data_IF_562274377967
#
_entry.id   IF_562274377967
#
_cell.length_a   1.000
_cell.length_b   1.000
_cell.length_c   1.000
_cell.angle_alpha   90.00
_cell.angle_beta   90.00
_cell.angle_gamma   90.00
#
_symmetry.space_group_name_H-M   'P 1'
#
loop_
_entity.id
_entity.type
_entity.pdbx_description
1 polymer ?
#
# COMPACT_ATOMS: atom_id res chain seq x y z
N UNK A 1 -11.71 -28.68 -28.63
CA UNK A 1 -12.13 -27.11 -28.65
C UNK A 1 -11.11 -26.55 -27.01
N UNK A 2 -10.36 -26.40 -27.29
CA UNK A 2 -9.48 -25.70 -26.09
C UNK A 2 -9.85 -24.49 -25.37
N UNK A 3 -10.85 -24.37 -24.64
CA UNK A 3 -11.50 -23.49 -23.51
C UNK A 3 -10.19 -22.75 -22.73
N UNK A 4 -9.28 -21.87 -23.39
CA UNK A 4 -8.58 -20.89 -22.86
C UNK A 4 -9.20 -20.18 -21.37
N UNK A 5 -9.01 -20.67 -20.79
CA UNK A 5 -10.14 -19.88 -19.62
C UNK A 5 -8.78 -18.63 -19.34
N UNK A 6 -9.13 -17.51 -20.40
CA UNK A 6 -8.24 -16.58 -20.02
C UNK A 6 -8.37 -15.68 -19.02
N UNK A 7 -7.48 -16.49 -18.11
CA UNK A 7 -7.56 -15.76 -16.34
C UNK A 7 -6.86 -14.09 -16.86
N UNK A 8 -7.07 -13.45 -17.59
CA UNK A 8 -7.20 -11.92 -17.72
C UNK A 8 -7.32 -11.12 -16.27
N UNK A 9 -7.30 -11.85 -15.19
CA UNK A 9 -7.48 -10.90 -13.96
C UNK A 9 -5.90 -9.83 -14.35
N UNK A 10 -6.12 -8.90 -15.18
CA UNK A 10 -5.41 -7.78 -14.87
C UNK A 10 -5.44 -7.48 -13.78
N UNK A 11 -4.80 -7.08 -12.54
CA UNK A 11 -5.04 -6.55 -11.44
C UNK A 11 -4.46 -5.15 -11.73
N UNK A 12 -5.41 -4.61 -12.45
CA UNK A 12 -5.42 -3.11 -12.36
C UNK A 12 -5.88 -3.29 -11.21
N UNK A 13 -5.32 -3.54 -10.35
CA UNK A 13 -5.06 -2.61 -8.83
C UNK A 13 -4.16 -1.56 -9.25
N UNK A 14 -5.29 -0.62 -9.75
CA UNK A 14 -4.57 0.94 -9.51
C UNK A 14 -3.87 1.24 -8.48
N UNK A 15 -2.92 0.92 -8.22
CA UNK A 15 -1.86 1.11 -7.61
C UNK A 15 -1.87 2.61 -7.75
N UNK A 16 -2.80 3.29 -6.67
CA UNK A 16 -2.58 4.91 -6.74
C UNK A 16 -1.02 4.94 -6.02
N UNK A 17 0.04 5.02 -6.80
CA UNK A 17 1.10 5.26 -6.23
C UNK A 17 1.25 6.68 -5.45
N UNK A 18 1.56 6.51 -4.06
CA UNK A 18 1.30 7.59 -3.00
C UNK A 18 2.60 8.30 -3.29
N UNK A 19 2.39 8.88 -4.68
CA UNK A 19 3.05 10.11 -5.07
C UNK A 19 2.85 11.05 -3.68
N UNK A 20 3.75 10.80 -2.81
CA UNK A 20 4.22 11.97 -1.75
C UNK A 20 4.67 13.40 -2.74
N UNK A 21 3.50 14.03 -3.37
CA UNK A 21 3.63 15.19 -3.93
C UNK A 21 3.95 16.16 -2.28
N UNK A 22 5.23 16.25 -2.00
CA UNK A 22 5.82 17.57 -0.71
C UNK A 22 5.55 18.23 -2.83
N UNK A 23 4.30 19.61 -2.09
CA UNK A 23 4.40 20.56 -3.25
C UNK A 23 6.55 21.25 -3.42
N UNK A 24 6.83 21.08 -4.44
CA UNK A 24 7.94 22.19 -4.26
C UNK A 24 7.80 23.80 -3.77
N UNK A 25 7.80 24.25 -2.49
CA UNK A 25 7.18 25.36 -2.04
C UNK A 25 6.86 24.95 -0.84
N UNK A 26 7.95 25.11 0.19
CA UNK A 26 7.48 24.53 1.46
C UNK A 26 6.14 25.75 2.18
N UNK A 27 5.40 25.04 1.76
CA UNK A 27 4.02 25.50 2.65
C UNK A 27 4.30 25.38 3.81
N UNK A 28 4.60 26.10 4.64
CA UNK A 28 5.15 25.84 6.21
C UNK A 28 3.95 25.62 6.98
N UNK A 29 3.75 24.38 7.41
CA UNK A 29 2.54 24.20 8.17
C UNK A 29 2.89 24.73 9.80
N UNK A 30 1.54 25.14 10.12
CA UNK A 30 1.48 25.22 11.51
C UNK A 30 1.75 24.15 12.68
N UNK A 31 2.66 24.45 13.63
CA UNK A 31 3.29 23.49 15.15
C UNK A 31 2.19 23.59 15.51
N UNK A 32 0.78 22.84 15.74
CA UNK A 32 -0.18 23.07 16.89
C UNK A 32 -0.27 22.52 18.25
N UNK A 33 1.15 21.75 18.46
CA UNK A 33 1.22 20.53 19.56
C UNK A 33 2.11 19.94 19.21
N UNK A 34 3.20 19.86 20.61
CA UNK A 34 4.24 19.65 20.86
C UNK A 34 5.75 20.24 20.31
N UNK A 35 6.76 19.39 19.49
CA UNK A 35 7.92 19.83 19.15
C UNK A 35 8.20 19.56 17.81
N UNK A 36 7.45 19.99 16.52
CA UNK A 36 7.71 20.03 15.17
C UNK A 36 8.78 20.08 14.36
N UNK A 37 9.95 20.04 15.21
CA UNK A 37 11.32 20.52 15.20
C UNK A 37 12.08 18.79 15.50
N UNK A 38 12.36 18.99 16.62
CA UNK A 38 12.92 17.47 17.25
C UNK A 38 12.09 16.76 18.33
N UNK A 39 11.23 15.76 18.00
CA UNK A 39 10.49 15.15 19.05
C UNK A 39 9.36 14.76 18.38
N UNK A 40 7.81 14.73 19.45
CA UNK A 40 6.56 14.41 19.01
C UNK A 40 6.05 15.90 19.00
N UNK A 41 4.94 15.49 18.06
CA UNK A 41 4.68 16.90 17.73
C UNK A 41 3.26 16.82 16.45
N UNK A 42 2.37 17.93 16.47
CA UNK A 42 1.27 18.00 15.62
C UNK A 42 1.43 18.91 14.26
N UNK A 43 1.66 18.73 13.27
CA UNK A 43 2.03 19.68 12.17
C UNK A 43 0.81 19.89 11.49
N UNK A 44 0.22 20.94 11.30
CA UNK A 44 -0.91 21.52 10.26
C UNK A 44 -0.44 22.30 9.10
N UNK A 45 -1.10 21.58 7.90
CA UNK A 45 -1.05 22.46 6.71
C UNK A 45 -1.81 23.67 6.33
N UNK A 46 -2.16 24.48 5.63
CA UNK A 46 -3.27 25.74 4.73
C UNK A 46 -3.99 24.76 4.48
N UNK A 47 -4.20 23.56 3.84
CA UNK A 47 -4.59 22.73 2.62
C UNK A 47 -5.35 21.77 3.47
N UNK A 48 -5.24 21.80 5.23
CA UNK A 48 -6.00 20.90 5.90
C UNK A 48 -5.25 19.99 5.98
N UNK A 49 -4.16 19.25 5.39
CA UNK A 49 -3.78 18.40 5.56
C UNK A 49 -2.70 18.11 7.08
N UNK A 50 -2.69 17.17 7.85
CA UNK A 50 -2.30 16.75 9.15
C UNK A 50 -1.04 15.67 9.23
N UNK A 51 -0.39 16.05 9.83
CA UNK A 51 0.75 15.05 10.49
C UNK A 51 0.85 15.30 11.88
N UNK A 52 0.38 13.82 12.94
CA UNK A 52 0.74 13.84 14.02
C UNK A 52 1.92 13.20 14.05
N UNK A 53 2.94 13.05 15.00
CA UNK A 53 3.68 11.91 15.21
C UNK A 53 5.31 12.58 15.41
N UNK A 54 6.31 11.91 15.21
CA UNK A 54 7.61 12.15 15.56
C UNK A 54 8.70 12.85 14.31
N UNK A 55 9.48 13.58 14.79
CA UNK A 55 10.38 14.98 13.94
C UNK A 55 12.07 14.59 14.61
N UNK A 56 12.34 14.56 13.65
CA UNK A 56 13.97 15.24 13.48
C UNK A 56 14.22 15.92 12.54
N UNK A 57 15.08 16.78 13.28
CA UNK A 57 15.01 18.09 12.02
C UNK A 57 14.07 18.71 11.32
N UNK A 58 12.81 18.87 11.61
CA UNK A 58 11.90 19.46 11.19
C UNK A 58 11.62 18.34 9.72
N UNK A 59 11.59 17.36 9.60
CA UNK A 59 11.51 15.97 9.55
C UNK A 59 10.64 15.30 9.56
N UNK A 60 9.30 14.45 9.12
CA UNK A 60 8.81 13.48 9.34
C UNK A 60 9.89 11.97 9.78
N UNK A 61 9.83 11.37 11.12
CA UNK A 61 10.81 10.62 11.16
C UNK A 61 10.21 10.02 12.44
N UNK A 62 10.64 8.62 12.40
CA UNK A 62 10.28 7.86 13.53
C UNK A 62 8.46 7.73 12.84
N UNK A 63 7.58 7.29 14.09
CA UNK A 63 6.23 6.69 14.01
C UNK A 63 5.30 8.00 13.35
N UNK A 64 4.60 8.00 13.30
CA UNK A 64 3.57 8.86 13.06
C UNK A 64 2.08 9.00 11.66
N UNK A 65 1.32 9.55 11.94
CA UNK A 65 0.08 9.57 11.31
C UNK A 65 0.19 10.86 10.27
N UNK A 66 0.05 10.61 9.10
CA UNK A 66 -0.44 11.56 8.13
C UNK A 66 -2.14 11.29 7.86
N UNK A 67 -2.63 12.46 7.66
CA UNK A 67 -3.98 12.83 7.07
C UNK A 67 -4.03 13.63 5.87
N UNK A 68 -4.87 13.15 4.57
CA UNK A 68 -4.49 13.86 3.62
C UNK A 68 -5.94 14.90 3.76
N UNK A 69 -6.03 15.75 2.86
CA UNK A 69 -7.37 16.62 2.57
C UNK A 69 -8.71 15.17 1.91
N UNK A 70 -8.05 14.77 1.10
CA UNK A 70 -8.67 13.47 0.16
C UNK A 70 -9.45 12.48 0.98
N UNK A 71 -8.93 12.58 2.22
CA UNK A 71 -9.31 11.43 3.31
C UNK A 71 -8.14 9.97 3.24
N UNK A 72 -7.05 10.04 2.51
CA UNK A 72 -6.00 9.05 2.32
C UNK A 72 -5.65 9.62 3.89
N UNK A 73 -5.36 8.16 4.92
CA UNK A 73 -4.38 7.98 5.81
C UNK A 73 -3.05 6.96 5.79
N UNK A 74 -2.21 7.89 6.23
CA UNK A 74 -1.08 6.89 5.99
C UNK A 74 -0.52 6.41 7.72
N UNK A 75 -0.24 5.52 8.05
CA UNK A 75 -0.29 5.37 9.44
C UNK A 75 1.06 4.46 10.08
N UNK A 76 2.23 4.55 10.20
CA UNK A 76 3.40 3.90 10.05
C UNK A 76 4.63 4.44 11.02
N UNK A 77 5.85 4.01 9.96
CA UNK A 77 7.15 4.10 10.21
C UNK A 77 7.67 5.48 9.18
N UNK A 78 8.12 6.68 9.41
CA UNK A 78 8.88 7.58 8.37
C UNK A 78 9.94 7.84 8.76
N UNK A 79 10.63 7.79 7.39
CA UNK A 79 12.06 8.22 7.36
C UNK A 79 12.19 9.71 6.68
N UNK A 80 12.76 10.83 6.49
CA UNK A 80 12.88 11.68 5.93
C UNK A 80 11.54 12.48 5.18
N UNK A 81 10.89 12.58 5.57
CA UNK A 81 9.37 12.44 5.40
C UNK A 81 8.41 11.63 4.08
N UNK A 82 9.48 10.28 3.97
CA UNK A 82 8.77 9.47 3.21
C UNK A 82 8.15 8.50 3.99
N UNK A 83 7.40 7.28 3.95
CA UNK A 83 6.96 6.30 4.50
C UNK A 83 8.48 5.21 4.39
N UNK A 84 8.28 4.68 5.30
CA UNK A 84 10.00 3.80 5.23
C UNK A 84 9.69 2.91 6.51
N UNK A 85 9.80 1.68 6.34
CA UNK A 85 9.69 0.73 7.65
C UNK A 85 8.00 0.22 7.38
N UNK A 86 7.35 -0.10 8.70
CA UNK A 86 5.70 -1.04 8.64
C UNK A 86 5.29 0.18 8.82
N UNK A 87 4.11 0.28 7.93
CA UNK A 87 2.77 0.85 7.81
C UNK A 87 1.48 0.48 7.80
N UNK A 88 0.63 1.23 7.77
CA UNK A 88 -1.26 1.08 6.95
C UNK A 88 -1.40 2.06 6.56
N UNK A 89 -1.60 2.42 5.36
CA UNK A 89 -2.67 2.95 4.05
C UNK A 89 -3.86 2.72 4.40
N UNK A 90 -5.13 3.71 4.35
CA UNK A 90 -6.06 3.37 4.12
C UNK A 90 -6.58 4.52 3.05
N UNK A 91 -7.20 4.11 1.92
CA UNK A 91 -8.15 5.12 1.15
C UNK A 91 -9.40 5.65 1.18
N UNK A 92 -10.03 6.34 0.79
CA UNK A 92 -11.33 6.48 0.73
C UNK A 92 -12.11 5.76 0.01
N UNK A 93 -11.86 4.99 -0.75
CA UNK A 93 -12.56 4.13 -1.35
C UNK A 93 -12.19 2.42 -0.84
N UNK A 94 -11.80 2.73 0.16
CA UNK A 94 -11.66 1.42 1.04
C UNK A 94 -10.72 0.42 1.09
N UNK A 95 -10.06 0.96 0.15
CA UNK A 95 -8.46 -0.20 -0.18
C UNK A 95 -7.75 0.47 0.96
N UNK A 96 -7.16 -0.98 1.68
CA UNK A 96 -6.48 -1.04 2.85
C UNK A 96 -4.43 -1.34 2.35
N UNK A 97 -3.60 -1.21 2.87
CA UNK A 97 -2.44 -1.45 2.34
C UNK A 97 -1.63 -1.51 3.61
N UNK A 98 -1.20 -3.00 4.11
CA UNK A 98 -0.46 -2.69 5.21
C UNK A 98 0.68 -4.06 5.14
N UNK A 99 1.59 -3.46 5.32
CA UNK A 99 3.19 -3.98 4.89
C UNK A 99 4.35 -2.81 5.33
N UNK A 100 5.55 -3.63 4.27
CA UNK A 100 6.95 -2.69 4.84
C UNK A 100 6.31 -1.64 3.39
N UNK A 101 7.37 -0.70 3.99
CA UNK A 101 7.18 0.47 2.74
C UNK A 101 8.80 0.62 2.57
N UNK A 102 9.10 1.36 1.63
CA UNK A 102 10.61 1.88 1.59
C UNK A 102 10.36 2.73 0.50
N UNK A 103 11.30 4.49 0.85
CA UNK A 103 11.51 5.53 0.24
C UNK A 103 9.91 5.86 -0.45
N UNK A 104 8.59 5.79 0.30
CA UNK A 104 7.46 5.84 0.03
C UNK A 104 6.62 4.95 -0.95
N UNK A 105 7.11 3.86 -0.89
CA UNK A 105 6.62 2.50 -1.36
C UNK A 105 6.57 1.48 -1.30
N UNK A 106 5.66 0.91 -1.59
CA UNK A 106 5.35 -0.90 -1.20
C UNK A 106 6.58 -1.34 -1.53
N UNK A 107 6.88 -1.82 -0.32
CA UNK A 107 7.93 -3.15 -0.44
C UNK A 107 8.27 -3.63 0.22
N UNK A 108 8.78 -5.72 -0.03
CA UNK A 108 8.62 -6.65 0.75
C UNK A 108 7.26 -7.05 1.18
N UNK A 109 7.46 -7.62 2.47
CA UNK A 109 6.10 -8.32 3.16
C UNK A 109 4.31 -7.25 3.02
N UNK A 110 3.49 -7.60 2.23
CA UNK A 110 2.72 -6.42 2.29
C UNK A 110 1.17 -7.46 2.00
N UNK A 111 0.05 -6.96 2.56
CA UNK A 111 -1.21 -7.20 2.02
C UNK A 111 -2.11 -5.67 1.23
N UNK A 112 -2.69 -6.10 0.15
CA UNK A 112 -3.91 -4.96 -0.07
C UNK A 112 -5.41 -5.39 0.29
N UNK A 113 -5.64 -4.97 0.60
CA UNK A 113 -7.73 -5.33 0.58
C UNK A 113 -8.35 -4.10 0.02
N UNK A 114 -8.68 -4.48 -1.04
CA UNK A 114 -10.09 -3.36 -1.82
C UNK A 114 -11.24 -3.91 -0.89
N UNK A 115 -12.40 -2.68 -1.42
CA UNK A 115 -13.24 -2.68 -0.48
C UNK A 115 -14.26 -4.02 -0.85
N UNK A 116 -14.54 -4.44 -1.89
CA UNK A 116 -15.10 -5.97 -2.45
C UNK A 116 -15.03 -6.56 -1.57
N UNK A 117 -13.75 -7.17 -0.67
CA UNK A 117 -13.02 -8.19 -0.24
C UNK A 117 -11.86 -8.57 -1.17
N UNK A 118 -11.55 -7.96 -2.50
CA UNK A 118 -10.52 -8.76 -2.65
C UNK A 118 -9.17 -8.42 -2.13
N UNK A 119 -8.23 -9.07 -2.31
CA UNK A 119 -6.88 -9.12 -1.76
C UNK A 119 -5.71 -9.45 -2.29
N UNK A 120 -4.48 -9.07 -1.87
CA UNK A 120 -3.38 -9.44 -2.54
C UNK A 120 -2.12 -9.46 -1.06
N UNK A 121 -1.80 -10.82 -0.94
CA UNK A 121 -1.04 -10.96 0.39
C UNK A 121 0.39 -11.44 -0.41
N UNK A 122 1.61 -10.83 -0.50
CA UNK A 122 2.57 -11.39 -0.51
C UNK A 122 3.95 -10.34 -1.14
N UNK A 123 4.72 -10.64 -1.23
CA UNK A 123 6.17 -9.67 -1.51
C UNK A 123 5.47 -8.79 -3.02
N UNK A 124 6.27 -7.10 -2.87
CA UNK A 124 5.71 -6.38 -3.06
C UNK A 124 7.50 -5.63 -3.82
N UNK A 125 7.20 -5.10 -5.07
CA UNK A 125 8.87 -4.07 -5.17
C UNK A 125 7.60 -2.91 -6.09
N UNK A 126 8.78 -1.82 -6.23
CA UNK A 126 8.29 -0.83 -6.52
C UNK A 126 6.67 -0.63 -6.54
N UNK A 127 5.60 -1.01 -5.27
CA UNK A 127 4.31 -0.75 -5.35
C UNK A 127 3.58 -2.07 -6.19
N UNK A 128 4.19 -2.56 -7.06
CA UNK A 128 3.39 -3.89 -7.58
C UNK A 128 3.75 -4.68 -6.94
N UNK A 129 3.14 -6.37 -7.13
CA UNK A 129 3.14 -7.66 -6.82
C UNK A 129 4.25 -8.13 -7.25
N UNK A 130 4.80 -8.68 -6.21
CA UNK A 130 6.37 -9.46 -7.20
C UNK A 130 6.15 -10.81 -6.31
N UNK A 131 7.36 -11.47 -7.05
CA UNK A 131 7.67 -13.27 -6.10
C UNK A 131 6.58 -13.81 -6.03
N UNK A 132 6.56 -14.94 -4.67
CA UNK A 132 5.07 -15.17 -4.20
C UNK A 132 4.43 -14.96 -3.36
N UNK A 133 3.23 -15.03 -3.75
CA UNK A 133 1.89 -13.95 -3.13
C UNK A 133 0.52 -14.36 -3.72
N UNK A 134 -0.51 -14.82 -2.62
CA UNK A 134 -1.36 -15.35 -3.13
C UNK A 134 -2.18 -13.95 -3.59
N UNK A 135 -3.80 -14.05 -4.58
CA UNK A 135 -4.50 -13.32 -4.46
C UNK A 135 -6.09 -13.93 -4.73
N UNK A 136 -6.56 -13.32 -3.62
CA UNK A 136 -8.10 -13.28 -3.38
C UNK A 136 -9.09 -13.15 -4.28
N UNK A 137 -10.17 -13.02 -4.88
CA UNK A 137 -11.06 -12.78 -5.55
C UNK A 137 -12.11 -12.23 -4.29
N UNK A 138 -13.16 -10.81 -4.63
CA UNK A 138 -14.36 -11.19 -4.04
C UNK A 138 -15.31 -12.18 -3.47
N UNK A 139 -15.09 -13.29 -4.64
CA UNK A 139 -16.06 -14.20 -4.77
C UNK A 139 -15.11 -15.44 -3.97
N UNK A 140 -14.03 -15.19 -3.31
CA UNK A 140 -13.32 -16.29 -2.50
C UNK A 140 -12.54 -17.17 -2.77
N UNK A 141 -12.75 -17.05 -4.53
CA UNK A 141 -11.19 -17.71 -5.17
C UNK A 141 -10.23 -17.02 -4.98
N UNK A 142 -9.14 -18.14 -5.15
CA UNK A 142 -7.66 -17.72 -4.81
C UNK A 142 -6.57 -18.29 -5.82
N UNK A 143 -5.45 -17.60 -6.06
CA UNK A 143 -4.39 -17.88 -6.77
C UNK A 143 -3.25 -17.86 -6.21
N UNK A 144 -2.73 -18.92 -5.80
CA UNK A 144 -1.17 -18.69 -5.18
C UNK A 144 -0.47 -19.31 -6.51
N UNK A 145 0.58 -18.35 -6.41
CA UNK A 145 1.53 -18.36 -7.51
C UNK A 145 2.96 -17.01 -7.85
N UNK A 146 3.71 -17.42 -8.63
CA UNK A 146 4.53 -16.39 -8.57
C UNK A 146 4.32 -14.88 -9.40
N UNK A 147 4.49 -13.71 -9.20
CA UNK A 147 4.20 -12.36 -9.95
C UNK A 147 4.91 -11.56 -9.87
N UNK A 148 5.45 -11.13 -11.20
CA UNK A 148 5.88 -10.23 -11.88
C UNK A 148 5.42 -8.62 -12.28
N UNK A 149 5.81 -7.80 -11.67
CA UNK A 149 5.48 -6.65 -12.32
C UNK A 149 3.72 -6.45 -12.32
N UNK A 150 3.08 -6.94 -10.95
CA UNK A 150 2.14 -7.20 -10.64
C UNK A 150 0.82 -8.16 -12.00
N UNK A 151 2.16 -8.96 -12.76
CA UNK A 151 1.02 -10.06 -13.48
C UNK A 151 1.95 -11.29 -12.87
N UNK A 152 0.58 -12.35 -13.06
CA UNK A 152 1.02 -13.65 -12.59
C UNK A 152 1.63 -14.29 -13.85
N UNK A 153 2.95 -14.96 -13.38
CA UNK A 153 3.91 -15.90 -14.33
C UNK A 153 4.09 -17.08 -14.09
N UNK A 154 4.51 -17.93 -15.07
CA UNK A 154 4.58 -19.27 -14.57
C UNK A 154 3.35 -20.08 -13.96
N UNK A 155 3.91 -20.99 -13.51
CA UNK A 155 2.86 -22.81 -12.50
C UNK A 155 2.63 -21.73 -10.90
N UNK A 156 0.88 -22.46 -10.81
CA UNK A 156 0.36 -21.63 -9.72
C UNK A 156 -0.86 -22.38 -9.31
N UNK A 157 -1.44 -22.32 -8.32
CA UNK A 157 -2.58 -23.19 -7.61
C UNK A 157 -3.60 -22.10 -7.46
N UNK A 158 -4.80 -22.47 -8.04
CA UNK A 158 -5.85 -21.89 -8.02
C UNK A 158 -6.57 -22.84 -7.08
N UNK A 159 -7.66 -22.19 -6.40
CA UNK A 159 -8.50 -22.53 -5.86
C UNK A 159 -9.84 -21.75 -6.16
N UNK A 160 -11.19 -22.69 -5.81
CA UNK A 160 -12.34 -22.01 -5.90
C UNK A 160 -13.10 -21.75 -4.77
N UNK A 161 -14.20 -21.34 -4.93
CA UNK A 161 -15.18 -20.42 -3.58
C UNK A 161 -15.20 -22.14 -2.79
N UNK A 162 -15.53 -23.25 -3.64
CA UNK A 162 -15.95 -24.22 -2.89
C UNK A 162 -14.82 -25.26 -2.71
N UNK A 163 -13.73 -24.53 -2.57
CA UNK A 163 -12.35 -25.26 -2.06
C UNK A 163 -11.85 -26.51 -3.25
N UNK A 164 -12.06 -26.58 -4.07
CA UNK A 164 -11.31 -27.10 -5.36
C UNK A 164 -9.89 -26.46 -5.87
N UNK A 165 -8.78 -27.21 -5.59
CA UNK A 165 -7.37 -27.09 -6.05
C UNK A 165 -7.24 -27.50 -7.34
N UNK A 166 -6.66 -26.93 -8.39
CA UNK A 166 -6.49 -26.70 -9.79
C UNK A 166 -4.91 -26.29 -9.85
N UNK A 167 -3.72 -27.22 -10.25
CA UNK A 167 -2.71 -26.37 -11.05
C UNK A 167 -2.90 -25.82 -12.29
N UNK A 168 -2.33 -24.67 -12.29
CA UNK A 168 -2.73 -24.04 -14.13
C UNK A 168 -0.91 -23.41 -13.99
N UNK A 169 -0.77 -22.99 -15.12
CA UNK A 169 0.15 -22.78 -16.00
C UNK A 169 -0.02 -21.49 -16.77
N UNK A 170 0.55 -20.24 -16.77
CA UNK A 170 0.03 -19.08 -17.22
C UNK A 170 1.28 -18.82 -18.00
#
# INVERSE_FOLDING_TARGET
>A
MKNKLIFLGVVALLVAAFFFFLPKGQEKGECLDGNCFNGTGTLVFKDGRRYTGNFANGSYNGHGVLLLTDGRKYDGAWENNLPNGFGTQTNPDGTIYTGTWKDGKYEGQGTLTTADGGSYTGTWKDDMPHGIGTLTKPDGSKFTGEFRNGKTVGDGVLVTPEGKEKKVSL
#
